data_IF_369061328110
#
_entry.id   IF_369061328110
#
_cell.length_a   1.000
_cell.length_b   1.000
_cell.length_c   1.000
_cell.angle_alpha   90.00
_cell.angle_beta   90.00
_cell.angle_gamma   90.00
#
_symmetry.space_group_name_H-M   'P 1'
#
loop_
_entity.id
_entity.type
_entity.pdbx_description
1 polymer ?
#
# COMPACT_ATOMS: atom_id res chain seq x y z
N UNK A 1 4.78 -38.39 -9.68
CA UNK A 1 4.61 -37.14 -8.22
C UNK A 1 4.13 -36.16 -8.73
N UNK A 2 2.20 -35.91 -8.07
CA UNK A 2 1.64 -34.79 -8.41
C UNK A 2 1.30 -34.39 -7.20
N UNK A 3 2.03 -33.10 -6.64
CA UNK A 3 1.36 -32.34 -5.63
C UNK A 3 1.75 -30.36 -6.01
N UNK A 4 0.67 -30.59 -7.20
CA UNK A 4 0.51 -29.28 -7.43
C UNK A 4 -1.12 -28.81 -6.95
N UNK A 5 -1.08 -29.04 -5.50
CA UNK A 5 -2.94 -28.49 -5.19
C UNK A 5 -3.35 -27.20 -4.88
N UNK A 6 -4.21 -26.50 -5.46
CA UNK A 6 -5.22 -25.71 -5.67
C UNK A 6 -5.36 -25.23 -4.08
N UNK A 7 -5.17 -23.75 -3.90
CA UNK A 7 -6.07 -22.78 -3.43
C UNK A 7 -5.54 -21.44 -3.20
N UNK A 8 -5.17 -20.70 -3.94
CA UNK A 8 -5.18 -18.82 -4.45
C UNK A 8 -5.24 -18.79 -5.87
N UNK A 9 -6.50 -18.64 -6.10
CA UNK A 9 -7.36 -18.43 -7.05
C UNK A 9 -8.32 -17.18 -6.44
N UNK A 10 -7.85 -16.08 -6.12
CA UNK A 10 -9.01 -15.25 -5.52
C UNK A 10 -9.44 -14.53 -7.23
N UNK A 11 -10.14 -14.61 -7.58
CA UNK A 11 -11.22 -13.58 -8.24
C UNK A 11 -10.56 -12.48 -8.74
N UNK A 12 -9.49 -11.93 -9.26
CA UNK A 12 -9.05 -10.17 -9.50
C UNK A 12 -10.40 -9.84 -10.20
N UNK A 13 -11.72 -9.38 -9.89
CA UNK A 13 -12.66 -9.00 -10.39
C UNK A 13 -11.85 -7.30 -11.44
N UNK A 14 -11.65 -7.37 -12.47
CA UNK A 14 -11.11 -6.01 -13.24
C UNK A 14 -11.73 -4.87 -13.58
N UNK A 15 -11.92 -3.91 -12.39
CA UNK A 15 -12.29 -2.37 -12.61
C UNK A 15 -12.02 -1.96 -10.71
N UNK A 16 -11.28 -0.67 -10.82
CA UNK A 16 -11.47 0.23 -9.59
C UNK A 16 -10.32 -0.73 -8.36
N UNK A 17 -9.14 -1.58 -8.06
CA UNK A 17 -8.68 -2.09 -7.45
C UNK A 17 -7.64 -1.08 -6.81
N UNK A 18 -7.78 -0.01 -6.00
CA UNK A 18 -7.06 0.96 -5.68
C UNK A 18 -6.50 0.08 -4.28
N UNK A 19 -4.95 0.81 -3.91
CA UNK A 19 -4.62 -0.16 -2.63
C UNK A 19 -4.05 0.71 -1.88
N UNK A 20 -4.00 0.69 -0.31
CA UNK A 20 -4.18 1.64 0.74
C UNK A 20 -2.49 1.58 1.16
N UNK A 21 -1.91 2.72 0.97
CA UNK A 21 -0.54 3.30 1.60
C UNK A 21 -0.74 3.83 3.27
N UNK A 22 0.92 4.46 3.56
CA UNK A 22 0.49 4.84 5.08
C UNK A 22 0.34 6.21 5.52
N UNK A 23 -0.50 6.76 4.28
CA UNK A 23 -0.78 8.60 4.33
C UNK A 23 -1.87 8.28 4.88
N UNK A 24 -2.03 9.33 5.89
CA UNK A 24 -3.28 9.53 6.67
C UNK A 24 -3.52 10.77 7.24
N UNK A 25 -4.51 11.40 7.38
CA UNK A 25 -5.56 12.61 8.13
C UNK A 25 -5.42 12.58 9.62
N UNK A 26 -5.82 11.55 9.94
CA UNK A 26 -6.30 11.29 11.05
C UNK A 26 -5.57 11.18 12.40
N UNK A 27 -4.62 11.49 12.41
CA UNK A 27 -3.89 11.96 13.63
C UNK A 27 -2.48 12.89 14.05
N UNK A 28 -2.93 13.77 12.93
CA UNK A 28 -2.57 15.24 12.60
C UNK A 28 -3.60 16.20 12.01
N UNK A 29 -4.53 16.25 12.82
CA UNK A 29 -5.84 17.10 12.70
C UNK A 29 -5.73 18.44 11.58
N UNK A 30 -5.34 16.97 10.05
CA UNK A 30 -5.82 17.94 9.02
C UNK A 30 -4.43 17.80 7.80
N UNK A 31 -3.44 17.49 8.16
CA UNK A 31 -2.10 17.59 7.89
C UNK A 31 -1.56 15.53 6.90
N UNK A 32 -1.93 16.05 5.92
CA UNK A 32 -0.89 14.53 4.93
C UNK A 32 0.33 13.91 6.45
N UNK A 33 0.30 12.65 6.86
CA UNK A 33 1.44 12.51 7.09
C UNK A 33 1.46 10.83 7.22
N UNK A 34 2.90 10.11 7.00
CA UNK A 34 3.14 8.68 7.20
C UNK A 34 3.05 8.03 8.02
N UNK A 35 2.75 6.96 8.38
CA UNK A 35 2.41 6.53 9.61
C UNK A 35 3.76 6.11 10.29
N UNK A 36 4.54 5.63 9.48
CA UNK A 36 6.26 5.17 9.55
C UNK A 36 6.80 6.43 10.20
N UNK A 37 6.28 7.46 10.08
CA UNK A 37 7.03 8.47 10.81
C UNK A 37 8.00 8.96 9.84
N UNK A 38 8.36 8.67 8.58
CA UNK A 38 9.27 9.54 7.76
C UNK A 38 8.51 11.02 7.15
N UNK A 39 9.41 11.62 6.50
CA UNK A 39 9.01 12.79 5.99
C UNK A 39 7.83 12.76 5.26
N UNK A 40 6.90 13.40 5.11
CA UNK A 40 5.77 13.60 4.20
C UNK A 40 6.13 14.82 3.09
N UNK A 41 7.31 14.43 2.37
CA UNK A 41 7.74 15.30 1.18
C UNK A 41 7.87 15.04 -0.48
N UNK A 42 7.12 13.87 -0.79
CA UNK A 42 6.83 13.77 -1.72
C UNK A 42 4.55 13.43 -1.93
N UNK A 43 4.15 13.30 -2.37
CA UNK A 43 2.96 13.12 -2.89
C UNK A 43 2.82 13.22 -4.68
N UNK A 44 1.99 12.54 -4.82
CA UNK A 44 1.47 12.24 -6.36
C UNK A 44 -0.21 11.96 -6.27
N UNK A 45 -1.03 13.20 -5.87
CA UNK A 45 -2.47 13.23 -5.84
C UNK A 45 -2.86 13.61 -7.44
N UNK A 46 -3.74 12.93 -7.70
CA UNK A 46 -4.55 12.75 -8.51
C UNK A 46 -5.62 14.21 -8.95
N UNK A 47 -5.40 15.15 -9.88
CA UNK A 47 -5.98 16.43 -9.85
C UNK A 47 -7.31 16.33 -9.15
N UNK A 48 -7.06 17.23 -8.40
CA UNK A 48 -8.42 17.53 -7.44
C UNK A 48 -8.30 16.92 -6.65
N UNK A 49 -7.51 15.86 -5.79
CA UNK A 49 -7.28 15.36 -4.83
C UNK A 49 -6.36 16.05 -4.24
N UNK A 50 -6.51 16.18 -2.66
CA UNK A 50 -7.43 15.14 -1.49
C UNK A 50 -8.80 16.16 -1.54
N UNK A 51 -9.67 15.96 -1.59
CA UNK A 51 -11.15 16.24 -2.21
C UNK A 51 -11.40 16.31 -0.35
N UNK A 52 -12.57 16.78 -0.25
CA UNK A 52 -13.69 16.96 0.92
C UNK A 52 -12.76 16.16 2.32
N UNK A 53 -11.65 17.02 2.73
CA UNK A 53 -10.95 16.49 3.76
C UNK A 53 -12.11 16.39 5.24
N UNK A 54 -12.81 15.59 5.89
CA UNK A 54 -13.74 15.78 6.66
C UNK A 54 -12.66 15.08 8.22
N UNK A 55 -11.75 14.59 8.36
CA UNK A 55 -10.74 14.36 8.90
C UNK A 55 -10.73 12.52 9.20
N UNK A 56 -11.34 12.08 8.55
CA UNK A 56 -11.59 10.83 8.26
C UNK A 56 -11.12 9.88 6.65
N UNK A 57 -9.86 10.72 6.33
CA UNK A 57 -9.90 10.44 4.87
C UNK A 57 -8.16 9.70 5.38
N UNK A 58 -7.97 8.46 4.41
CA UNK A 58 -6.82 7.75 4.29
C UNK A 58 -5.81 7.46 2.31
N UNK A 59 -4.79 7.82 2.54
CA UNK A 59 -4.43 7.57 1.10
C UNK A 59 -4.69 6.58 0.29
N UNK A 60 -5.02 5.67 -0.73
CA UNK A 60 -4.87 4.94 -1.57
C UNK A 60 -4.34 5.52 -2.86
N UNK A 61 -3.77 4.50 -3.89
CA UNK A 61 -3.12 4.86 -4.86
C UNK A 61 -3.84 3.98 -5.67
N UNK A 62 -4.23 4.60 -6.96
CA UNK A 62 -5.08 4.00 -8.00
C UNK A 62 -4.05 3.04 -8.97
N UNK A 63 -5.01 1.79 -8.94
CA UNK A 63 -3.67 0.63 -9.26
C UNK A 63 -3.85 1.24 -11.14
N UNK A 64 -4.76 1.66 -11.40
CA UNK A 64 -4.55 2.21 -13.06
C UNK A 64 -4.22 3.27 -13.92
N UNK A 65 -3.91 4.29 -12.39
CA UNK A 65 -3.27 5.58 -13.26
C UNK A 65 -1.99 5.71 -12.45
N UNK A 66 -1.70 4.88 -10.98
CA UNK A 66 -0.88 5.69 -10.21
C UNK A 66 -0.95 6.29 -9.02
N UNK A 67 -1.87 7.19 -9.63
CA UNK A 67 -2.59 8.46 -8.56
C UNK A 67 -2.95 8.24 -7.08
N UNK A 68 -2.92 9.47 -6.36
CA UNK A 68 -3.44 9.07 -5.00
C UNK A 68 -4.81 9.55 -5.02
N UNK A 69 -5.62 9.01 -4.01
CA UNK A 69 -6.95 9.85 -3.80
C UNK A 69 -6.76 9.45 -2.53
N UNK A 70 -7.69 10.95 -1.54
CA UNK A 70 -8.11 10.47 -0.61
C UNK A 70 -9.92 9.61 -0.41
N UNK A 71 -9.37 8.97 0.27
CA UNK A 71 -10.54 8.03 0.88
C UNK A 71 -11.08 7.31 1.77
N UNK A 72 -12.55 7.19 1.98
CA UNK A 72 -12.96 6.55 3.29
C UNK A 72 -11.86 5.13 3.67
N UNK A 73 -11.23 5.85 5.19
CA UNK A 73 -10.45 4.46 5.86
C UNK A 73 -11.42 3.64 5.67
N UNK A 74 -12.62 3.05 6.31
CA UNK A 74 -13.29 1.92 6.58
C UNK A 74 -13.64 0.86 4.93
N UNK A 75 -13.16 1.63 3.96
CA UNK A 75 -13.08 0.51 2.58
C UNK A 75 -12.52 -0.20 2.63
N UNK A 76 -12.88 -1.49 1.87
CA UNK A 76 -12.13 -2.74 2.09
C UNK A 76 -11.05 -2.23 0.77
N UNK A 77 -9.48 -2.95 0.84
CA UNK A 77 -8.83 -2.29 -0.37
C UNK A 77 -8.11 -3.36 -0.16
N UNK A 78 -7.03 -3.93 -1.34
CA UNK A 78 -5.38 -4.41 -0.98
C UNK A 78 -4.98 -3.09 -0.13
N UNK A 79 -3.43 -3.66 0.40
CA UNK A 79 -2.49 -2.71 0.80
C UNK A 79 -0.95 -3.33 0.67
N UNK A 80 -0.62 -2.27 0.52
CA UNK A 80 1.03 -2.37 0.68
C UNK A 80 2.21 -2.28 1.85
N UNK A 81 2.30 -3.34 2.65
CA UNK A 81 3.56 -2.97 3.90
C UNK A 81 4.94 -2.53 3.34
N UNK A 82 5.62 -1.69 3.98
CA UNK A 82 6.89 -1.09 4.10
C UNK A 82 7.99 -1.21 4.89
N UNK A 83 8.61 -1.80 4.93
CA UNK A 83 9.92 -1.93 5.79
C UNK A 83 10.93 -1.67 5.26
N UNK A 84 11.97 -0.81 6.27
CA UNK A 84 13.36 0.00 5.77
C UNK A 84 14.41 -1.20 6.45
N UNK A 85 14.24 -1.62 7.69
CA UNK A 85 14.93 -3.57 8.20
C UNK A 85 14.83 -4.61 8.10
N UNK A 86 14.78 -5.37 7.53
CA UNK A 86 14.50 -6.75 7.78
C UNK A 86 14.06 -7.51 8.90
N UNK A 87 12.91 -7.63 9.54
CA UNK A 87 12.70 -8.72 10.55
C UNK A 87 13.57 -10.05 10.06
N UNK A 88 14.09 -10.73 10.64
CA UNK A 88 14.89 -12.04 10.35
C UNK A 88 14.59 -12.87 9.99
N UNK A 89 12.81 -12.93 9.42
CA UNK A 89 11.84 -13.53 8.91
C UNK A 89 12.01 -13.17 7.64
N UNK A 90 12.41 -13.99 6.62
CA UNK A 90 12.46 -13.54 5.18
C UNK A 90 11.39 -15.11 4.91
N UNK A 91 10.23 -14.07 4.56
CA UNK A 91 9.58 -15.62 4.07
C UNK A 91 9.59 -14.47 2.02
N UNK A 92 9.38 -15.64 1.41
CA UNK A 92 9.60 -15.32 -0.30
C UNK A 92 8.89 -14.66 -1.55
N UNK A 93 8.44 -13.57 -0.26
CA UNK A 93 7.16 -12.58 -1.18
C UNK A 93 7.58 -11.30 -0.87
N UNK A 94 9.00 -11.39 -0.33
CA UNK A 94 8.68 -9.15 -0.32
C UNK A 94 9.68 -9.18 -1.38
N UNK A 95 9.50 -7.67 -2.40
CA UNK A 95 10.38 -7.48 -3.18
C UNK A 95 11.05 -6.32 -2.48
N UNK A 96 12.27 -6.01 -3.05
CA UNK A 96 13.47 -5.51 -2.36
C UNK A 96 13.39 -4.37 -3.46
N UNK A 97 14.04 -2.86 -3.12
CA UNK A 97 13.71 -1.87 -3.99
C UNK A 97 14.98 -1.30 -3.88
N UNK A 98 16.38 -1.30 -4.81
CA UNK A 98 17.58 -0.54 -4.38
C UNK A 98 18.22 0.39 -4.24
N UNK A 99 17.13 1.14 -4.87
CA UNK A 99 17.17 3.10 -4.65
C UNK A 99 16.45 3.45 -3.33
N UNK A 100 15.48 2.91 -2.62
CA UNK A 100 15.19 3.25 -1.27
C UNK A 100 15.69 2.32 -0.35
N UNK A 101 16.50 1.31 -0.35
CA UNK A 101 16.95 -0.04 0.27
C UNK A 101 15.82 -0.22 1.24
N UNK A 102 14.47 -0.32 0.77
CA UNK A 102 13.29 -1.08 1.67
C UNK A 102 12.82 -2.30 0.84
N UNK A 103 11.95 -3.13 1.55
CA UNK A 103 11.16 -3.97 1.34
C UNK A 103 10.00 -3.58 1.32
N UNK A 104 9.38 -4.71 0.21
CA UNK A 104 7.82 -4.10 -0.27
C UNK A 104 6.86 -5.64 0.05
N UNK A 105 6.06 -5.67 0.63
CA UNK A 105 5.06 -6.84 0.58
C UNK A 105 3.34 -6.50 0.15
N UNK A 106 2.44 -7.40 0.03
CA UNK A 106 1.09 -7.25 0.21
C UNK A 106 -0.04 -7.30 -1.05
N UNK A 107 1.27 -7.20 -2.61
CA UNK A 107 0.92 -7.31 -3.99
C UNK A 107 0.03 -8.76 -4.03
N UNK A 108 -1.55 -7.82 -3.57
CA UNK A 108 -2.79 -8.91 -3.85
C UNK A 108 -2.59 -10.17 -3.12
N UNK A 109 -1.24 -10.48 -1.98
CA UNK A 109 -1.19 -11.67 -0.86
C UNK A 109 -2.00 -11.85 -0.42
N UNK A 110 -2.39 -10.71 0.20
CA UNK A 110 -3.25 -10.35 1.64
C UNK A 110 -4.38 -9.99 1.79
N UNK A 111 -5.16 -10.52 0.44
CA UNK A 111 -6.79 -9.92 0.52
C UNK A 111 -6.71 -8.64 0.60
N UNK A 112 -8.10 -8.17 0.61
CA UNK A 112 -8.72 -6.43 1.03
C UNK A 112 -8.97 -6.37 2.38
N UNK A 113 -8.74 -5.38 2.90
CA UNK A 113 -8.60 -5.03 4.64
C UNK A 113 -9.48 -3.23 4.70
N UNK A 114 -9.59 -2.76 5.66
CA UNK A 114 -9.76 -1.56 6.24
C UNK A 114 -8.26 -0.86 6.36
N UNK A 115 -7.95 0.56 6.16
CA UNK A 115 -6.56 0.83 6.24
C UNK A 115 -6.17 0.64 7.65
N UNK A 116 -7.20 1.05 8.65
CA UNK A 116 -6.35 0.44 9.67
C UNK A 116 -5.73 -0.63 10.54
N UNK A 117 -6.85 -1.79 9.79
CA UNK A 117 -6.60 -3.02 9.82
C UNK A 117 -5.27 -3.46 9.04
N UNK A 118 -5.11 -3.41 8.06
CA UNK A 118 -3.89 -2.85 7.14
C UNK A 118 -2.49 -2.57 7.59
N UNK A 119 -3.02 -1.36 8.25
CA UNK A 119 -1.61 -0.28 9.03
C UNK A 119 -1.52 -1.76 10.82
N UNK A 120 -2.19 -2.02 11.20
CA UNK A 120 -2.28 -2.94 12.28
C UNK A 120 -1.24 -3.98 11.44
N UNK A 121 -1.72 -5.21 10.71
CA UNK A 121 -1.05 -5.85 9.96
C UNK A 121 0.86 -5.84 9.56
N UNK A 122 0.84 -4.70 9.04
CA UNK A 122 2.27 -4.22 8.44
C UNK A 122 3.37 -3.82 9.69
N UNK A 123 1.84 -3.44 10.90
CA UNK A 123 2.91 -3.06 12.18
C UNK A 123 3.66 -4.58 12.69
N UNK A 124 2.60 -5.79 12.73
CA UNK A 124 2.79 -7.11 13.16
C UNK A 124 3.90 -8.01 12.45
N UNK A 125 4.17 -7.39 11.43
CA UNK A 125 5.41 -7.59 10.82
C UNK A 125 6.71 -6.59 10.78
N UNK A 126 6.65 -5.91 11.50
CA UNK A 126 7.66 -4.81 12.27
C UNK A 126 8.29 -3.63 11.29
N UNK A 127 6.74 -3.58 10.12
CA UNK A 127 6.87 -2.01 9.19
C UNK A 127 5.35 -1.56 9.13
N UNK A 128 4.90 -1.08 8.51
CA UNK A 128 4.28 -0.13 8.08
C UNK A 128 3.28 0.02 7.23
N UNK A 129 2.25 0.17 6.73
CA UNK A 129 1.94 0.68 5.38
C UNK A 129 2.55 1.33 4.91
N UNK A 130 2.91 1.46 3.40
CA UNK A 130 4.22 1.90 2.93
C UNK A 130 3.96 3.82 2.85
N UNK A 131 5.21 4.11 2.79
CA UNK A 131 5.45 5.81 2.26
C UNK A 131 6.00 5.44 0.89
N UNK A 132 5.59 6.37 0.58
CA UNK A 132 6.34 6.88 -1.40
C UNK A 132 6.72 7.91 -1.18
N UNK A 133 8.00 8.07 -1.24
CA UNK A 133 9.04 9.38 -1.98
C UNK A 133 9.60 9.51 -2.76
N UNK A 134 9.50 9.15 -3.74
CA UNK A 134 9.91 9.62 -5.30
C UNK A 134 8.98 9.01 -5.75
N UNK A 135 9.01 9.29 -7.58
CA UNK A 135 8.07 9.09 -8.38
C UNK A 135 8.86 7.40 -8.34
N UNK A 136 10.03 7.20 -8.90
CA UNK A 136 10.65 5.73 -9.21
C UNK A 136 10.03 4.81 -7.95
N UNK A 137 10.02 5.21 -6.75
CA UNK A 137 9.32 4.24 -5.80
C UNK A 137 7.49 3.98 -6.28
N UNK A 138 7.19 5.16 -6.60
CA UNK A 138 5.72 5.15 -7.12
C UNK A 138 5.39 3.90 -8.40
N UNK A 139 6.64 4.34 -9.10
CA UNK A 139 6.21 3.47 -10.14
C UNK A 139 6.96 2.12 -10.10
N UNK A 140 7.88 1.34 -9.28
CA UNK A 140 8.38 0.51 -9.03
C UNK A 140 6.96 -0.56 -8.21
N UNK A 141 6.09 0.18 -7.16
CA UNK A 141 5.11 -0.07 -6.36
C UNK A 141 3.44 -0.85 -7.05
N UNK A 142 3.66 0.38 -8.13
CA UNK A 142 2.50 0.38 -9.56
C UNK A 142 2.77 -0.98 -10.34
N UNK A 143 4.08 -1.06 -10.79
CA UNK A 143 4.62 -1.82 -11.42
C UNK A 143 4.36 -3.52 -11.35
N UNK A 144 4.62 -3.46 -10.13
CA UNK A 144 4.58 -5.02 -9.28
C UNK A 144 2.92 -5.50 -9.36
N UNK A 145 1.89 -4.48 -8.26
CA UNK A 145 0.54 -4.75 -8.46
C UNK A 145 0.05 -5.00 -9.90
N UNK A 146 0.14 -4.23 -10.67
CA UNK A 146 -0.12 -4.97 -12.07
C UNK A 146 0.49 -6.14 -13.08
N UNK A 147 1.57 -6.87 -12.25
CA UNK A 147 2.09 -7.95 -12.60
C UNK A 147 1.17 -9.14 -12.09
N UNK A 148 0.74 -9.08 -11.16
CA UNK A 148 -0.09 -9.92 -9.97
C UNK A 148 -1.21 -10.29 -10.54
N UNK A 149 -2.20 -9.46 -11.37
CA UNK A 149 -3.27 -9.35 -11.92
C UNK A 149 -3.07 -10.41 -13.74
N UNK A 150 -3.39 -11.29 -13.45
CA UNK A 150 -3.86 -12.21 -14.22
C UNK A 150 -4.49 -13.24 -13.93
#
# INVERSE_FOLDING_TARGET
MQYFSEKFQYEFSSSDNNFWIGADILTSKGNWKWTDKSSFDFSDWKSGEPKNITGLECAAVSNSDGYWSAENCSEKKPFVCGIAFLPAICESTWLYFEFTKSYYCGFGVFGTTRWGDGENYCNHLGGHLTSIHSQEEASFLNCKTNLFTF
#
